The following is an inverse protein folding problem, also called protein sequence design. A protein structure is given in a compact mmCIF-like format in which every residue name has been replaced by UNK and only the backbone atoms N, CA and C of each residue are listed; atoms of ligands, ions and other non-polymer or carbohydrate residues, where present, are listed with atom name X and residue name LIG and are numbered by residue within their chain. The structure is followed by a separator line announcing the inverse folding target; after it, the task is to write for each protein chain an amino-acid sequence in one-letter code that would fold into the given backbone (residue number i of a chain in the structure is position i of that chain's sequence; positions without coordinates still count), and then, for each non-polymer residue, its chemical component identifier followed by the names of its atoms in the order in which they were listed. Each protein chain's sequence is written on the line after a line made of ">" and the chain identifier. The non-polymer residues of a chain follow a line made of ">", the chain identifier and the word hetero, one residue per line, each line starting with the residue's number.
data_IF_723673127913
#
_entry.id   IF_723673127913
#
_cell.length_a   1.000
_cell.length_b   1.000
_cell.length_c   1.000
_cell.angle_alpha   90.00
_cell.angle_beta   90.00
_cell.angle_gamma   90.00
#
_symmetry.space_group_name_H-M   'P 1'
#
loop_
_entity.id
_entity.type
_entity.pdbx_description
1 polymer ?
#
# COMPACT_ATOMS: atom_id res chain seq x y z
N UNK A 1 -18.90 0.66 16.66
CA UNK A 1 -18.47 -0.24 15.32
C UNK A 1 -18.66 0.07 13.54
N UNK A 2 -19.32 1.63 13.35
CA UNK A 2 -19.41 1.82 11.52
C UNK A 2 -18.03 2.73 11.20
N UNK A 3 -17.66 2.77 12.36
CA UNK A 3 -16.03 3.62 12.30
C UNK A 3 -14.96 2.74 11.11
N UNK A 4 -14.65 1.51 12.36
CA UNK A 4 -13.89 0.33 11.98
C UNK A 4 -14.39 -0.08 10.30
N UNK A 5 -15.54 -0.63 10.55
CA UNK A 5 -15.62 -1.56 9.26
C UNK A 5 -15.29 0.21 8.24
N UNK A 6 -15.65 1.37 8.11
CA UNK A 6 -15.33 1.90 6.95
C UNK A 6 -13.78 2.10 6.89
N UNK A 7 -13.13 1.91 8.21
CA UNK A 7 -11.71 2.02 8.02
C UNK A 7 -11.16 1.03 7.54
N UNK A 8 -11.59 -0.23 7.52
CA UNK A 8 -11.46 -1.78 7.04
C UNK A 8 -11.58 -1.34 5.58
N UNK A 9 -12.87 -1.04 4.91
CA UNK A 9 -13.27 -1.11 3.49
C UNK A 9 -12.15 -0.06 2.72
N UNK A 10 -11.91 1.34 3.27
CA UNK A 10 -10.83 2.21 2.54
C UNK A 10 -9.46 1.64 3.14
N UNK A 11 -9.08 0.95 3.98
CA UNK A 11 -7.72 0.85 3.99
C UNK A 11 -7.19 -1.02 4.06
N UNK A 12 -8.57 -1.42 3.74
CA UNK A 12 -8.06 -3.19 3.76
C UNK A 12 -7.20 -3.47 2.89
N UNK A 13 -7.30 -2.72 1.22
CA UNK A 13 -6.32 -3.06 0.41
C UNK A 13 -5.22 -3.23 1.06
N UNK A 14 -4.90 -1.44 1.81
CA UNK A 14 -3.50 -1.22 1.83
C UNK A 14 -2.89 -2.53 2.99
N UNK A 15 -3.84 -3.05 4.02
CA UNK A 15 -3.28 -3.18 4.99
C UNK A 15 -2.82 -4.93 4.54
N UNK A 16 -3.37 -5.71 3.84
CA UNK A 16 -3.37 -6.58 3.04
C UNK A 16 -1.99 -6.71 2.05
N UNK A 17 -2.06 -5.64 1.16
CA UNK A 17 -0.01 -5.57 0.42
C UNK A 17 0.78 -5.44 1.83
N UNK A 18 0.33 -4.64 2.99
CA UNK A 18 1.64 -4.37 3.83
C UNK A 18 1.82 -5.64 4.66
N UNK A 19 0.83 -6.62 5.33
CA UNK A 19 0.93 -7.87 5.41
C UNK A 19 1.69 -8.89 4.33
N UNK A 20 1.12 -8.71 3.73
CA UNK A 20 1.95 -9.89 2.67
C UNK A 20 3.65 -8.98 2.35
N UNK A 21 3.88 -7.85 1.84
CA UNK A 21 5.22 -7.75 1.84
C UNK A 21 6.25 -7.75 3.28
N UNK A 22 5.69 -8.00 4.54
CA UNK A 22 6.65 -8.41 5.73
C UNK A 22 6.39 -9.80 5.77
N UNK A 23 5.01 -10.40 5.47
CA UNK A 23 5.66 -12.14 5.14
C UNK A 23 6.78 -12.19 4.02
N UNK A 24 6.68 -11.37 2.87
CA UNK A 24 7.92 -11.60 2.08
C UNK A 24 9.24 -10.89 2.26
N UNK A 25 9.19 -10.10 3.82
CA UNK A 25 10.69 -9.76 3.92
C UNK A 25 10.77 -10.40 5.13
N UNK A 26 10.00 -11.35 5.72
CA UNK A 26 10.64 -12.56 6.61
C UNK A 26 11.24 -13.62 5.81
N UNK A 27 10.80 -13.73 5.11
CA UNK A 27 11.12 -15.04 3.92
C UNK A 27 12.63 -14.62 3.27
N UNK A 28 13.09 -13.39 3.35
CA UNK A 28 14.58 -12.82 2.79
C UNK A 28 15.43 -12.91 3.38
N UNK A 29 14.58 -13.26 5.03
CA UNK A 29 15.51 -12.75 6.28
C UNK A 29 16.24 -14.29 6.66
N UNK A 30 15.09 -15.54 6.09
CA UNK A 30 15.61 -16.81 6.07
C UNK A 30 16.90 -17.57 4.68
N UNK A 31 16.91 -16.76 4.29
CA UNK A 31 17.34 -17.12 3.14
C UNK A 31 18.57 -16.60 2.70
N UNK A 32 19.63 -16.93 3.78
CA UNK A 32 21.40 -16.33 3.85
C UNK A 32 22.35 -16.37 3.02
N UNK A 33 21.90 -17.69 2.25
CA UNK A 33 22.78 -18.68 1.23
C UNK A 33 22.63 -17.93 0.26
N UNK A 34 21.54 -17.96 -0.27
CA UNK A 34 20.36 -17.69 -1.59
C UNK A 34 20.98 -16.49 -2.35
N UNK A 35 21.31 -16.55 -3.56
CA UNK A 35 20.87 -14.85 -4.70
C UNK A 35 19.13 -14.72 -4.71
N UNK A 36 18.77 -15.52 -4.64
CA UNK A 36 17.12 -15.32 -4.58
C UNK A 36 16.88 -14.11 -3.61
N UNK A 37 17.59 -14.02 -2.18
CA UNK A 37 17.17 -13.31 -1.24
C UNK A 37 16.89 -11.57 -1.60
N UNK A 38 17.45 -11.15 -2.84
CA UNK A 38 17.43 -9.99 -3.51
C UNK A 38 16.37 -10.07 -4.06
N UNK A 39 15.50 -11.38 -4.81
CA UNK A 39 13.93 -10.73 -5.71
C UNK A 39 12.93 -10.99 -4.22
N UNK A 40 12.92 -11.41 -3.13
CA UNK A 40 12.39 -11.24 -2.07
C UNK A 40 12.25 -9.88 -1.61
N UNK A 41 13.66 -8.89 -1.77
CA UNK A 41 13.79 -7.81 -1.23
C UNK A 41 13.38 -6.85 -2.26
N UNK A 42 13.01 -7.10 -3.00
CA UNK A 42 13.12 -6.34 -4.06
C UNK A 42 11.22 -6.46 -4.92
N UNK A 43 10.37 -7.75 -4.53
CA UNK A 43 9.23 -7.80 -4.20
C UNK A 43 9.04 -7.09 -3.00
N UNK A 44 9.24 -6.89 -1.73
CA UNK A 44 8.72 -6.19 -0.59
C UNK A 44 9.01 -4.77 -0.84
N UNK A 45 9.83 -4.48 -1.67
CA UNK A 45 9.93 -2.99 -2.13
C UNK A 45 8.95 -3.05 -3.20
N UNK A 46 8.52 -3.39 -3.99
CA UNK A 46 7.36 -3.67 -4.57
C UNK A 46 6.08 -3.77 -3.64
N UNK A 47 6.12 -4.24 -2.74
CA UNK A 47 5.00 -4.03 -2.17
C UNK A 47 4.66 -2.51 -1.44
N UNK A 48 6.19 -2.13 -1.13
CA UNK A 48 5.92 -0.63 -0.70
C UNK A 48 5.45 0.09 -1.50
N UNK A 49 5.99 0.40 -2.95
CA UNK A 49 5.58 0.94 -3.50
C UNK A 49 4.37 1.47 -3.93
N UNK A 50 3.91 0.08 -4.43
CA UNK A 50 2.19 -0.38 -4.06
C UNK A 50 1.25 0.29 -3.56
N UNK A 51 1.79 0.77 -2.03
CA UNK A 51 0.86 1.45 -1.29
C UNK A 51 1.24 2.78 -1.64
N UNK A 52 2.70 3.55 -1.65
CA UNK A 52 2.95 4.40 -1.84
C UNK A 52 1.80 5.49 -2.88
N UNK A 53 2.05 4.54 -4.29
CA UNK A 53 1.17 4.93 -5.29
C UNK A 53 -0.28 4.44 -5.00
N UNK A 54 -1.32 4.03 -3.79
CA UNK A 54 -2.56 4.20 -3.62
C UNK A 54 -2.97 5.00 -3.42
N UNK A 55 -1.71 5.27 -1.89
CA UNK A 55 -1.91 6.78 -1.13
C UNK A 55 -1.66 8.14 -2.14
N UNK A 56 -1.00 8.18 -3.15
CA UNK A 56 -0.75 9.36 -4.19
C UNK A 56 -2.30 9.57 -5.28
N UNK A 57 -2.34 8.37 -5.29
CA UNK A 57 -3.85 8.37 -6.00
C UNK A 57 -4.70 8.92 -5.29
N UNK A 58 -5.28 7.98 -4.21
CA UNK A 58 -6.38 8.71 -3.39
C UNK A 58 -5.85 10.17 -2.98
N UNK A 59 -4.89 10.73 -2.95
CA UNK A 59 -4.76 12.66 -2.75
C UNK A 59 -5.30 13.15 -4.17
N UNK A 60 -4.73 12.67 -5.10
CA UNK A 60 -4.73 13.18 -6.25
C UNK A 60 -6.12 13.35 -6.30
N UNK A 61 -6.85 12.15 -6.13
CA UNK A 61 -8.30 12.31 -6.45
C UNK A 61 -9.39 13.53 -5.39
N UNK A 62 -8.85 13.30 -4.37
CA UNK A 62 -9.28 14.03 -3.08
C UNK A 62 -9.14 15.41 -3.54
N UNK A 63 -7.95 15.96 -4.06
CA UNK A 63 -7.40 17.49 -4.62
C UNK A 63 -8.63 18.02 -5.65
N UNK A 64 -8.40 17.01 -7.22
CA UNK A 64 -9.66 17.10 -7.91
C UNK A 64 -11.30 17.66 -7.26
N UNK A 65 -11.32 16.39 -6.88
CA UNK A 65 -12.90 16.69 -5.51
C UNK A 65 -12.97 18.34 -5.07
N UNK A 66 -12.20 18.55 -4.17
CA UNK A 66 -11.77 19.75 -3.91
C UNK A 66 -11.75 21.27 -4.83
N UNK A 67 -11.23 21.06 -5.99
CA UNK A 67 -10.92 21.75 -7.01
C UNK A 67 -12.46 21.77 -8.22
N UNK A 68 -13.38 20.59 -8.19
CA UNK A 68 -14.40 20.19 -8.68
C UNK A 68 -15.29 21.02 -7.87
N UNK A 69 -15.38 21.12 -6.44
CA UNK A 69 -16.55 21.98 -5.66
C UNK A 69 -16.67 23.12 -5.55
N UNK A 70 -14.84 24.03 -5.33
CA UNK A 70 -14.81 24.83 -5.86
C UNK A 70 -15.13 25.90 -6.76
N UNK A 71 -15.51 24.83 -8.43
CA UNK A 71 -15.75 25.40 -9.74
C UNK A 71 -17.16 25.35 -9.67
N UNK A 72 -18.34 25.35 -8.67
CA UNK A 72 -20.04 25.34 -8.63
C UNK A 72 -20.21 26.18 -7.91
N UNK A 73 -20.01 27.65 -7.81
CA UNK A 73 -20.84 28.05 -7.03
C UNK A 73 -21.83 28.50 -7.18
#
# INVERSE_FOLDING_TARGET
>A
MKGFLQYFMNYGLVAAVVVWAAVVALMAYHLDESPWRWVFVALSLAGVATVAGIFRIRRYIDGLAKASEQKNP
#
